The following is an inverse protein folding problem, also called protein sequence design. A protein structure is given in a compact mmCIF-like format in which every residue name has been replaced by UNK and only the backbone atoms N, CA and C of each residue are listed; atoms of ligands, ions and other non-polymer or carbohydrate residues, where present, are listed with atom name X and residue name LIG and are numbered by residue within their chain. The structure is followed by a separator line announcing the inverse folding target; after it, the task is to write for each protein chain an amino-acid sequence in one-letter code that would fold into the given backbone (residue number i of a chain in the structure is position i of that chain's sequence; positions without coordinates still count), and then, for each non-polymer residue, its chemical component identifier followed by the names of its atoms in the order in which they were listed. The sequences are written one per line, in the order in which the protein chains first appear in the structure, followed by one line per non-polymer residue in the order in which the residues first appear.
data_IF_515902596866
#
_entry.id   IF_515902596866
#
_cell.length_a   1.000
_cell.length_b   1.000
_cell.length_c   1.000
_cell.angle_alpha   90.00
_cell.angle_beta   90.00
_cell.angle_gamma   90.00
#
_symmetry.space_group_name_H-M   'P 1'
#
loop_
_entity.id
_entity.type
_entity.pdbx_description
1 polymer ?
#
# COMPACT_ATOMS: atom_id res chain seq x y z
N UNK A 1 -21.15 -52.47 -43.71
CA UNK A 1 -20.70 -50.91 -43.54
C UNK A 1 -21.40 -50.77 -42.45
N UNK A 2 -21.46 -49.92 -41.26
CA UNK A 2 -22.35 -49.69 -40.45
C UNK A 2 -22.79 -48.26 -40.08
N UNK A 3 -23.82 -47.50 -40.33
CA UNK A 3 -24.07 -46.49 -40.83
C UNK A 3 -23.14 -45.45 -39.77
N UNK A 4 -22.47 -45.67 -38.73
CA UNK A 4 -21.55 -44.55 -38.00
C UNK A 4 -20.30 -44.62 -38.56
N UNK A 5 -19.74 -45.08 -39.17
CA UNK A 5 -19.07 -44.51 -40.34
C UNK A 5 -18.74 -43.74 -41.42
N UNK A 6 -20.18 -43.29 -41.64
CA UNK A 6 -20.62 -42.62 -42.96
C UNK A 6 -20.80 -41.16 -42.30
N UNK A 7 -21.46 -41.14 -41.09
CA UNK A 7 -21.58 -39.45 -40.61
C UNK A 7 -20.19 -39.30 -39.90
N UNK A 8 -19.34 -40.21 -39.31
CA UNK A 8 -17.95 -39.85 -39.41
C UNK A 8 -16.74 -39.39 -40.16
N UNK A 9 -16.98 -40.05 -41.23
CA UNK A 9 -16.33 -39.32 -42.38
C UNK A 9 -16.27 -37.94 -42.43
N UNK A 10 -17.96 -37.97 -42.62
CA UNK A 10 -18.48 -36.69 -43.07
C UNK A 10 -18.40 -35.58 -41.94
N UNK A 11 -18.14 -35.98 -41.00
CA UNK A 11 -17.36 -35.10 -40.06
C UNK A 11 -15.93 -34.69 -39.98
N UNK A 12 -15.29 -35.82 -40.64
CA UNK A 12 -13.93 -35.67 -40.63
C UNK A 12 -13.53 -34.16 -41.90
N UNK A 13 -14.61 -34.74 -43.02
CA UNK A 13 -14.45 -33.73 -44.33
C UNK A 13 -15.10 -32.39 -43.95
N UNK A 14 -15.86 -32.39 -43.26
CA UNK A 14 -16.18 -30.92 -42.36
C UNK A 14 -15.25 -30.04 -42.10
N UNK A 15 -14.26 -31.14 -41.19
CA UNK A 15 -13.59 -30.88 -39.96
C UNK A 15 -12.49 -30.27 -41.01
N UNK A 16 -12.23 -30.67 -41.97
CA UNK A 16 -10.94 -30.70 -43.13
C UNK A 16 -10.85 -29.45 -44.03
N UNK A 17 -12.13 -29.40 -44.23
CA UNK A 17 -12.60 -28.36 -45.36
C UNK A 17 -12.86 -26.70 -44.51
N UNK A 18 -12.78 -26.69 -43.27
CA UNK A 18 -13.15 -25.66 -42.33
C UNK A 18 -12.41 -25.62 -41.12
N UNK A 19 -11.15 -26.26 -41.20
CA UNK A 19 -10.64 -26.24 -40.02
C UNK A 19 -10.63 -24.65 -38.85
N UNK A 20 -10.57 -23.77 -39.36
CA UNK A 20 -11.13 -22.32 -38.60
C UNK A 20 -12.52 -22.09 -38.05
N UNK A 21 -13.47 -23.00 -38.67
CA UNK A 21 -14.53 -22.80 -38.33
C UNK A 21 -15.38 -23.21 -36.92
N UNK A 22 -15.96 -22.39 -36.05
CA UNK A 22 -16.24 -23.00 -34.23
C UNK A 22 -16.32 -24.66 -34.88
N UNK A 23 -16.23 -25.42 -33.94
CA UNK A 23 -17.05 -26.11 -33.61
C UNK A 23 -18.45 -27.03 -33.35
N UNK A 24 -19.14 -25.90 -33.32
CA UNK A 24 -20.73 -25.73 -32.97
C UNK A 24 -21.49 -25.13 -34.46
N UNK A 25 -20.39 -24.50 -34.73
CA UNK A 25 -20.89 -24.45 -36.92
C UNK A 25 -21.08 -25.48 -37.32
N UNK A 26 -20.09 -26.15 -37.36
CA UNK A 26 -19.90 -27.50 -38.49
C UNK A 26 -20.52 -28.52 -37.42
N UNK A 27 -20.87 -28.66 -36.04
CA UNK A 27 -21.79 -29.28 -35.52
C UNK A 27 -23.30 -29.13 -36.33
N UNK A 28 -23.48 -28.18 -36.39
CA UNK A 28 -25.47 -27.95 -36.99
C UNK A 28 -25.23 -27.93 -38.45
N UNK A 29 -24.25 -27.74 -39.22
CA UNK A 29 -23.80 -28.21 -40.44
C UNK A 29 -23.57 -29.84 -40.79
N UNK A 30 -23.20 -30.30 -39.84
CA UNK A 30 -23.37 -31.72 -39.80
C UNK A 30 -24.70 -32.67 -39.74
N UNK A 31 -25.57 -31.91 -38.93
CA UNK A 31 -26.84 -32.01 -38.91
C UNK A 31 -27.60 -32.12 -40.17
N UNK A 32 -27.41 -30.67 -40.73
CA UNK A 32 -28.19 -30.54 -42.13
C UNK A 32 -27.58 -31.54 -43.25
N UNK A 33 -26.49 -31.68 -43.18
CA UNK A 33 -25.81 -32.51 -44.33
C UNK A 33 -26.21 -34.22 -43.98
N UNK A 34 -26.19 -34.54 -42.97
CA UNK A 34 -26.91 -35.80 -42.35
C UNK A 34 -28.44 -35.83 -42.33
N UNK A 35 -29.47 -35.05 -42.75
CA UNK A 35 -30.13 -34.82 -43.31
C UNK A 35 -31.35 -35.32 -41.65
N UNK A 36 -30.74 -35.06 -40.52
CA UNK A 36 -31.49 -35.16 -39.63
C UNK A 36 -30.86 -36.55 -38.87
N UNK A 37 -30.20 -37.42 -39.74
CA UNK A 37 -29.90 -38.81 -39.08
C UNK A 37 -29.27 -38.57 -37.48
N UNK A 38 -28.81 -37.45 -36.70
CA UNK A 38 -28.07 -37.30 -35.50
C UNK A 38 -28.31 -36.19 -35.26
N UNK A 39 -28.61 -36.20 -33.83
CA UNK A 39 -29.15 -35.19 -32.63
C UNK A 39 -27.81 -34.33 -32.90
N UNK A 40 -28.31 -32.79 -32.47
CA UNK A 40 -26.95 -32.00 -32.67
C UNK A 40 -26.13 -32.31 -31.38
N UNK A 41 -26.78 -32.92 -30.25
CA UNK A 41 -25.39 -33.70 -29.25
C UNK A 41 -24.95 -34.11 -29.91
N UNK A 42 -25.06 -35.43 -30.47
CA UNK A 42 -24.39 -36.64 -30.89
C UNK A 42 -23.14 -35.65 -32.22
N UNK A 43 -23.73 -34.48 -33.04
CA UNK A 43 -22.77 -33.77 -33.89
C UNK A 43 -21.94 -33.14 -33.16
N UNK A 44 -21.85 -32.16 -32.07
CA UNK A 44 -21.72 -31.98 -31.49
C UNK A 44 -20.15 -33.01 -30.78
N UNK A 45 -20.63 -33.62 -30.21
CA UNK A 45 -19.67 -34.71 -29.67
C UNK A 45 -19.32 -35.18 -30.86
N UNK A 46 -19.29 -35.42 -31.87
CA UNK A 46 -18.32 -35.95 -32.86
C UNK A 46 -17.24 -34.54 -33.82
N UNK A 47 -17.93 -33.82 -33.18
CA UNK A 47 -16.78 -32.32 -33.97
C UNK A 47 -15.43 -31.88 -32.80
N UNK A 48 -16.03 -32.30 -31.46
CA UNK A 48 -15.21 -32.21 -30.28
C UNK A 48 -14.48 -33.57 -30.45
N UNK A 49 -14.25 -34.69 -30.74
CA UNK A 49 -13.41 -35.93 -31.05
C UNK A 49 -12.38 -35.50 -32.25
N UNK A 50 -12.56 -34.24 -33.57
CA UNK A 50 -11.48 -34.09 -34.06
C UNK A 50 -10.56 -32.89 -33.92
N UNK A 51 -11.33 -31.84 -33.02
CA UNK A 51 -10.70 -30.39 -32.33
C UNK A 51 -10.57 -29.96 -30.96
N UNK A 52 -11.20 -31.30 -30.16
CA UNK A 52 -10.63 -31.53 -28.67
C UNK A 52 -9.36 -31.69 -28.27
N UNK A 53 -8.75 -31.34 -27.40
CA UNK A 53 -7.95 -31.42 -26.54
C UNK A 53 -7.45 -32.95 -26.76
N UNK A 54 -8.20 -33.71 -27.13
CA UNK A 54 -7.75 -35.46 -27.24
C UNK A 54 -8.29 -35.86 -28.98
N UNK A 55 -8.83 -34.89 -29.59
CA UNK A 55 -8.99 -35.11 -30.81
C UNK A 55 -8.08 -35.43 -31.63
N UNK A 56 -8.27 -36.79 -32.81
CA UNK A 56 -7.45 -37.18 -33.32
C UNK A 56 -7.13 -35.91 -35.02
N UNK A 57 -7.63 -34.98 -34.79
CA UNK A 57 -6.81 -33.94 -35.36
C UNK A 57 -6.95 -32.65 -34.56
N UNK A 58 -5.20 -32.52 -33.42
CA UNK A 58 -5.45 -31.27 -32.86
C UNK A 58 -4.93 -30.05 -33.53
N UNK A 59 -6.11 -29.08 -33.72
CA UNK A 59 -5.96 -27.97 -34.81
C UNK A 59 -3.89 -27.01 -34.71
N UNK A 60 -3.61 -27.79 -33.30
CA UNK A 60 -2.24 -27.19 -33.49
C UNK A 60 -1.86 -28.09 -34.72
N UNK A 61 -1.93 -28.71 -35.49
CA UNK A 61 -1.12 -29.69 -36.39
C UNK A 61 -1.82 -28.91 -38.02
N UNK A 62 -3.37 -28.52 -38.01
CA UNK A 62 -3.14 -27.97 -38.64
C UNK A 62 -3.89 -26.45 -38.89
N UNK A 63 -3.16 -25.29 -38.06
CA UNK A 63 -2.95 -24.45 -38.53
C UNK A 63 -2.06 -24.31 -39.50
N UNK A 64 -2.34 -23.79 -40.90
CA UNK A 64 -1.11 -23.25 -42.13
C UNK A 64 0.09 -22.07 -41.20
N UNK A 65 0.67 -22.58 -41.12
CA UNK A 65 2.01 -22.07 -40.87
C UNK A 65 1.74 -21.21 -41.84
N UNK A 66 0.88 -19.86 -42.21
CA UNK A 66 1.60 -18.73 -42.58
C UNK A 66 2.72 -18.20 -42.44
N UNK A 67 3.54 -18.39 -43.55
CA UNK A 67 5.06 -17.68 -43.03
C UNK A 67 4.86 -16.60 -42.69
N UNK A 68 5.26 -16.57 -41.28
CA UNK A 68 5.15 -14.92 -40.77
C UNK A 68 6.43 -14.67 -42.71
N UNK A 69 6.17 -13.22 -42.51
CA UNK A 69 6.88 -12.64 -43.91
C UNK A 69 8.40 -12.31 -43.15
N UNK A 70 9.27 -12.74 -43.51
CA UNK A 70 10.77 -12.72 -43.20
C UNK A 70 10.61 -10.77 -42.43
N UNK A 71 10.65 -10.76 -41.27
CA UNK A 71 11.50 -10.04 -40.33
C UNK A 71 12.34 -9.01 -41.67
N UNK A 72 11.36 -7.97 -42.53
CA UNK A 72 13.05 -7.33 -43.19
C UNK A 72 13.91 -6.92 -41.85
N UNK A 73 14.85 -7.12 -42.44
CA UNK A 73 16.80 -6.88 -41.72
C UNK A 73 16.42 -5.66 -41.49
N UNK A 74 16.27 -5.08 -40.15
CA UNK A 74 16.22 -3.30 -40.40
C UNK A 74 15.20 -2.97 -39.39
N UNK A 75 14.23 -2.96 -39.24
CA UNK A 75 13.10 -3.17 -37.98
C UNK A 75 13.35 -4.71 -36.61
N UNK A 76 14.42 -3.92 -36.14
CA UNK A 76 14.49 -4.37 -34.31
C UNK A 76 13.84 -3.31 -33.68
N UNK A 77 12.35 -3.58 -33.51
CA UNK A 77 11.13 -2.98 -32.97
C UNK A 77 11.99 -3.25 -31.52
N UNK A 78 12.77 -2.19 -30.53
CA UNK A 78 13.37 -2.13 -29.91
C UNK A 78 12.21 -1.91 -28.73
N UNK A 79 12.24 -3.11 -27.42
CA UNK A 79 10.99 -2.88 -26.46
C UNK A 79 11.13 -0.91 -25.67
N UNK A 80 9.70 -0.57 -26.10
CA UNK A 80 9.95 0.75 -25.21
C UNK A 80 10.61 0.73 -23.26
N UNK A 81 11.25 1.69 -23.59
CA UNK A 81 11.95 2.05 -22.08
C UNK A 81 10.47 1.94 -20.99
N UNK A 82 10.96 1.52 -19.67
CA UNK A 82 9.83 1.55 -18.90
C UNK A 82 9.94 2.85 -18.54
N UNK A 83 8.69 3.13 -17.98
CA UNK A 83 8.89 4.33 -17.69
C UNK A 83 8.68 4.33 -15.94
N UNK A 84 8.44 3.51 -15.61
CA UNK A 84 8.09 3.01 -14.19
C UNK A 84 9.64 3.47 -13.15
N UNK A 85 9.02 4.45 -12.21
CA UNK A 85 9.99 5.03 -11.27
C UNK A 85 10.47 4.20 -10.42
N UNK A 86 12.17 3.99 -10.04
CA UNK A 86 12.38 3.08 -8.68
C UNK A 86 12.11 3.39 -7.95
N UNK A 87 11.45 2.46 -6.89
CA UNK A 87 10.93 2.26 -5.51
C UNK A 87 11.40 1.88 -4.60
N UNK A 88 11.95 2.33 -3.64
CA UNK A 88 13.05 1.60 -2.75
C UNK A 88 12.42 2.08 -0.66
N UNK A 89 12.51 1.55 -0.13
CA UNK A 89 12.47 1.48 1.34
C UNK A 89 13.65 2.65 1.69
N UNK A 90 13.01 4.12 2.30
CA UNK A 90 14.58 4.83 3.37
C UNK A 90 14.41 3.81 4.51
N UNK A 91 15.98 4.14 4.07
CA UNK A 91 16.47 3.31 5.52
C UNK A 91 17.24 4.48 6.34
N UNK A 92 16.98 4.35 7.78
CA UNK A 92 17.50 5.29 8.66
C UNK A 92 18.75 4.53 9.43
N UNK A 93 19.70 4.96 8.81
CA UNK A 93 21.29 4.34 9.42
C UNK A 93 21.69 4.71 10.57
N UNK A 94 20.86 4.40 11.70
CA UNK A 94 21.35 4.74 13.02
C UNK A 94 21.32 3.57 13.94
N UNK A 95 22.11 3.52 15.13
CA UNK A 95 21.85 2.52 15.98
C UNK A 95 21.73 2.57 17.52
N UNK A 96 20.77 2.22 18.26
CA UNK A 96 20.63 2.21 19.62
C UNK A 96 18.98 2.82 19.45
N UNK A 97 18.61 3.53 20.58
CA UNK A 97 17.01 4.12 20.56
C UNK A 97 16.54 4.74 19.43
N UNK A 98 15.56 4.50 19.05
CA UNK A 98 14.35 5.92 17.86
C UNK A 98 13.12 5.70 18.49
N UNK A 99 13.13 7.51 19.19
CA UNK A 99 12.05 7.36 19.72
C UNK A 99 10.95 7.48 17.95
N UNK A 100 9.31 7.00 17.90
CA UNK A 100 8.44 6.99 17.14
C UNK A 100 7.36 7.78 17.51
N UNK A 101 7.06 9.03 16.85
CA UNK A 101 6.07 9.85 17.41
C UNK A 101 4.98 9.55 15.95
N UNK A 102 3.38 9.81 16.17
CA UNK A 102 2.59 9.31 14.90
C UNK A 102 1.29 9.97 15.40
N UNK A 103 0.93 10.63 14.43
CA UNK A 103 -0.56 11.24 14.50
C UNK A 103 -0.84 12.17 15.48
N UNK A 104 -0.24 12.93 15.24
CA UNK A 104 -0.09 14.37 16.29
C UNK A 104 -0.94 15.52 16.10
N UNK A 105 -1.56 15.07 14.97
CA UNK A 105 -2.11 16.21 14.12
C UNK A 105 -2.34 17.80 14.46
N UNK A 106 -1.18 18.58 14.40
CA UNK A 106 -1.18 20.03 14.85
C UNK A 106 -1.97 20.85 13.86
N UNK A 107 -2.68 21.66 14.10
CA UNK A 107 -3.02 21.75 15.93
C UNK A 107 -3.75 21.50 16.74
N UNK A 108 -3.82 20.18 16.20
CA UNK A 108 -5.44 19.39 17.18
C UNK A 108 -4.44 18.70 18.26
N UNK A 109 -3.43 18.80 18.71
CA UNK A 109 -2.73 18.01 19.46
C UNK A 109 -2.70 17.90 20.95
N UNK A 110 -3.05 16.74 21.41
CA UNK A 110 -2.75 16.68 22.95
C UNK A 110 -1.33 17.32 23.64
N UNK A 111 -1.11 18.37 24.13
CA UNK A 111 -0.56 18.95 24.90
C UNK A 111 -0.12 18.14 26.23
N UNK A 112 -0.85 17.64 26.66
CA UNK A 112 -0.48 16.61 27.53
C UNK A 112 0.52 15.50 27.18
N UNK A 113 -0.40 14.44 25.62
CA UNK A 113 -0.13 13.42 25.93
C UNK A 113 1.59 13.43 25.02
N UNK A 114 1.44 14.75 23.74
CA UNK A 114 2.91 15.58 23.54
C UNK A 114 3.97 15.38 24.08
N UNK A 115 3.57 16.73 25.66
CA UNK A 115 4.87 16.36 26.75
C UNK A 115 5.02 15.17 27.14
N UNK A 116 4.13 14.70 27.56
CA UNK A 116 4.69 13.15 28.38
C UNK A 116 5.17 12.06 27.10
N UNK A 117 5.20 12.19 26.16
CA UNK A 117 5.80 11.51 25.07
C UNK A 117 7.31 11.72 24.80
N UNK A 118 6.96 13.04 24.83
CA UNK A 118 8.59 13.97 24.52
C UNK A 118 9.79 13.53 25.84
N UNK A 119 8.93 14.18 26.96
CA UNK A 119 9.63 13.82 28.32
C UNK A 119 10.40 12.74 28.34
N UNK A 120 9.58 11.48 28.12
CA UNK A 120 9.86 9.85 28.25
C UNK A 120 11.26 9.55 27.25
N UNK A 121 10.61 10.07 25.97
CA UNK A 121 11.75 9.94 24.73
C UNK A 121 13.18 10.63 25.57
N UNK A 122 13.40 12.04 25.84
CA UNK A 122 14.17 12.70 26.34
C UNK A 122 15.05 11.65 27.52
N UNK A 123 14.46 10.96 28.33
CA UNK A 123 15.08 10.24 29.50
C UNK A 123 15.62 8.51 28.58
N UNK A 124 15.57 8.19 26.97
CA UNK A 124 15.61 6.95 26.75
C UNK A 124 17.32 7.40 25.73
N UNK A 125 17.59 8.81 25.92
CA UNK A 125 18.90 9.00 25.35
C UNK A 125 18.88 8.42 23.93
N UNK A 126 17.84 8.96 22.75
CA UNK A 126 18.09 8.77 21.66
C UNK A 126 18.95 8.94 20.79
N UNK A 127 18.80 8.08 19.45
CA UNK A 127 19.79 7.32 18.46
C UNK A 127 18.97 8.53 17.32
N UNK A 128 18.04 8.63 17.26
CA UNK A 128 17.29 9.28 16.12
C UNK A 128 15.23 9.24 16.32
N UNK A 129 14.83 10.66 15.86
CA UNK A 129 13.24 10.31 15.75
C UNK A 129 12.44 10.33 14.56
N UNK A 130 12.14 9.27 14.89
CA UNK A 130 10.77 9.47 13.22
C UNK A 130 9.61 9.66 13.68
N UNK A 131 8.81 11.36 12.92
CA UNK A 131 7.79 11.27 12.94
C UNK A 131 6.64 10.29 11.96
N UNK A 132 6.18 9.31 12.09
CA UNK A 132 5.11 8.33 11.67
C UNK A 132 4.27 9.10 10.87
N UNK A 133 3.97 10.42 10.11
CA UNK A 133 2.68 10.40 9.39
C UNK A 133 2.22 11.44 10.13
N UNK A 134 0.88 12.24 9.76
CA UNK A 134 -0.10 12.60 10.21
C UNK A 134 0.72 13.53 11.30
N UNK A 135 1.32 14.59 11.61
CA UNK A 135 1.92 14.95 12.20
C UNK A 135 0.99 16.46 12.19
N UNK A 136 1.23 17.00 10.91
CA UNK A 136 0.10 18.36 10.45
C UNK A 136 -0.67 17.44 10.06
N UNK A 137 -2.55 18.39 10.27
CA UNK A 137 -3.68 18.03 9.99
C UNK A 137 -4.25 18.46 8.74
N UNK A 138 -3.73 19.89 8.07
CA UNK A 138 -4.15 19.87 7.05
C UNK A 138 -5.78 19.85 7.25
N UNK A 139 -6.14 20.04 7.86
CA UNK A 139 -7.91 20.48 8.19
C UNK A 139 -8.45 21.42 7.25
N UNK A 140 -7.86 22.73 7.14
CA UNK A 140 -8.60 23.55 5.51
C UNK A 140 -8.34 23.27 4.16
N UNK A 141 -7.62 22.27 3.89
CA UNK A 141 -7.24 21.70 2.39
C UNK A 141 -7.49 20.33 2.76
N UNK A 142 -8.71 19.93 3.69
CA UNK A 142 -9.08 18.34 3.28
C UNK A 142 -10.46 18.17 2.54
N UNK A 143 -10.18 17.52 1.67
CA UNK A 143 -11.56 16.70 1.46
C UNK A 143 -13.06 16.53 1.70
N UNK A 144 -13.36 16.41 2.50
CA UNK A 144 -14.05 16.56 3.60
C UNK A 144 -14.56 17.69 3.87
N UNK A 145 -15.76 17.52 4.18
CA UNK A 145 -16.88 19.31 4.77
C UNK A 145 -16.29 19.45 5.87
N UNK A 146 -16.08 20.68 5.74
CA UNK A 146 -15.21 21.73 6.95
C UNK A 146 -16.04 22.78 7.58
N UNK A 147 -16.10 22.92 8.71
CA UNK A 147 -16.69 24.02 9.17
C UNK A 147 -16.12 25.37 8.89
N UNK A 148 -16.11 26.28 8.20
CA UNK A 148 -15.78 27.65 7.70
C UNK A 148 -15.06 28.22 8.37
N UNK A 149 -15.21 28.26 10.10
CA UNK A 149 -14.60 29.36 10.86
C UNK A 149 -13.27 28.51 11.53
N UNK A 150 -13.27 27.19 11.30
CA UNK A 150 -11.92 26.58 11.58
C UNK A 150 -11.14 26.45 10.11
N UNK A 151 -11.52 27.06 9.22
CA UNK A 151 -10.55 27.21 8.01
C UNK A 151 -9.09 28.47 8.31
N UNK A 152 -8.30 27.66 8.94
CA UNK A 152 -6.89 28.69 9.38
C UNK A 152 -5.83 28.19 8.34
N UNK A 153 -5.59 27.55 7.28
CA UNK A 153 -4.29 27.25 6.41
C UNK A 153 -3.56 28.04 6.92
N UNK A 154 -3.55 29.07 6.68
CA UNK A 154 -1.90 29.81 7.34
C UNK A 154 -1.87 29.96 9.26
N UNK A 155 -2.28 29.18 9.61
CA UNK A 155 -2.64 29.22 11.28
C UNK A 155 -2.09 27.85 11.50
N UNK A 156 -2.72 27.55 10.41
CA UNK A 156 -2.27 25.51 10.57
C UNK A 156 -0.66 25.34 10.30
N UNK A 157 -0.04 26.21 9.26
CA UNK A 157 0.72 25.78 8.89
C UNK A 157 2.07 26.44 10.46
N UNK A 158 1.75 27.60 10.44
CA UNK A 158 2.51 28.64 11.62
C UNK A 158 2.40 27.34 13.02
N UNK A 159 1.62 26.66 13.10
CA UNK A 159 1.65 25.92 14.16
C UNK A 159 2.46 24.65 13.94
N UNK A 160 2.14 24.35 12.63
CA UNK A 160 3.11 22.60 12.47
C UNK A 160 4.68 23.52 12.26
N UNK A 161 4.73 24.78 12.08
CA UNK A 161 6.40 25.39 11.84
C UNK A 161 7.23 25.25 13.26
N UNK A 162 5.86 25.44 14.15
CA UNK A 162 5.99 26.12 15.56
C UNK A 162 6.63 25.03 16.45
N UNK A 163 5.61 23.55 15.97
CA UNK A 163 5.77 22.50 16.51
C UNK A 163 7.04 21.38 16.19
N UNK A 164 7.78 21.46 14.58
CA UNK A 164 8.79 21.17 14.42
C UNK A 164 10.11 22.16 14.81
N UNK A 165 10.16 23.32 15.19
CA UNK A 165 11.24 24.03 15.58
C UNK A 165 11.07 23.52 17.07
N UNK A 166 10.08 23.41 18.08
CA UNK A 166 10.32 23.21 19.19
C UNK A 166 10.81 21.55 19.43
N UNK A 167 10.70 20.74 18.72
CA UNK A 167 11.01 19.17 18.47
C UNK A 167 12.20 19.47 18.57
N UNK A 168 13.02 19.96 17.03
CA UNK A 168 14.25 20.30 16.58
C UNK A 168 14.92 20.71 18.00
N UNK A 169 14.59 21.62 18.86
CA UNK A 169 15.04 22.54 20.43
C UNK A 169 15.38 21.55 21.59
N UNK A 170 14.08 20.32 21.65
CA UNK A 170 14.15 19.23 22.45
C UNK A 170 15.27 17.62 22.09
N UNK A 171 15.55 17.53 20.83
CA UNK A 171 16.15 16.74 20.40
C UNK A 171 17.26 17.23 19.57
N UNK A 172 18.20 17.73 20.33
CA UNK A 172 18.80 18.93 19.35
C UNK A 172 20.50 17.32 18.71
N UNK A 173 21.05 17.83 17.45
CA UNK A 173 22.01 17.21 17.13
C UNK A 173 21.63 15.51 16.61
N UNK A 174 20.69 15.12 16.86
CA UNK A 174 20.26 13.45 16.61
C UNK A 174 19.18 13.84 14.83
N UNK A 175 19.56 12.46 13.78
CA UNK A 175 18.61 12.65 12.57
C UNK A 175 17.22 12.58 13.32
N UNK A 176 15.96 13.95 12.59
CA UNK A 176 15.01 13.29 12.44
C UNK A 176 14.42 13.27 11.33
N UNK A 177 13.31 12.68 11.25
CA UNK A 177 12.85 11.90 9.89
C UNK A 177 11.28 12.21 9.86
N UNK A 178 11.10 12.98 8.97
CA UNK A 178 9.42 12.84 8.83
C UNK A 178 8.78 12.45 7.93
N UNK A 179 8.67 10.90 7.90
CA UNK A 179 7.59 10.46 6.89
C UNK A 179 6.12 10.89 7.11
N UNK A 180 5.85 11.12 5.63
CA UNK A 180 4.60 11.61 5.07
C UNK A 180 3.26 10.48 5.55
N UNK A 181 1.96 10.65 6.17
CA UNK A 181 0.91 10.17 6.63
C UNK A 181 -0.39 10.57 5.10
N UNK A 182 -1.05 9.88 5.53
CA UNK A 182 -2.22 10.61 4.73
C UNK A 182 -2.86 12.32 4.41
N UNK A 183 -2.46 12.83 5.68
CA UNK A 183 -2.66 13.79 5.93
C UNK A 183 -1.90 14.81 5.32
N UNK A 184 -0.57 14.61 5.25
CA UNK A 184 0.46 15.24 4.24
C UNK A 184 0.08 15.28 2.74
N UNK A 185 -0.41 13.86 2.15
CA UNK A 185 -0.54 13.80 0.78
C UNK A 185 -2.07 14.29 0.76
N UNK A 186 -2.55 15.23 1.44
CA UNK A 186 -3.93 16.33 1.22
C UNK A 186 -3.27 17.58 0.36
N UNK A 187 -1.35 17.90 0.74
CA UNK A 187 -1.16 18.61 0.19
C UNK A 187 -0.51 19.38 -1.24
N UNK A 188 -0.05 17.32 -1.22
CA UNK A 188 0.00 17.44 -3.10
C UNK A 188 -1.05 16.89 -3.73
N UNK A 189 -2.07 16.20 -3.19
CA UNK A 189 -3.48 16.64 -4.24
C UNK A 189 -4.54 17.77 -4.20
N UNK A 190 -4.02 18.09 -3.35
CA UNK A 190 -4.49 19.81 -3.53
C UNK A 190 -3.84 21.03 -4.27
N UNK A 191 -2.62 20.43 -4.16
CA UNK A 191 -1.77 21.37 -5.33
C UNK A 191 -2.41 20.82 -6.86
N UNK A 192 -2.42 18.99 -7.45
CA UNK A 192 -2.93 18.93 -8.08
C UNK A 192 -4.17 19.36 -8.82
N UNK A 193 -4.97 19.20 -7.97
CA UNK A 193 -6.14 20.01 -8.16
C UNK A 193 -6.39 21.65 -8.65
N UNK A 194 -5.58 22.10 -7.71
CA UNK A 194 -6.15 23.72 -7.70
C UNK A 194 -4.55 24.40 -8.42
N UNK A 195 -3.88 23.77 -8.75
CA UNK A 195 -2.63 24.72 -8.98
C UNK A 195 -1.43 24.03 -9.43
N UNK A 196 -2.36 22.81 -10.48
CA UNK A 196 -1.08 21.76 -11.56
C UNK A 196 -0.25 22.66 -12.31
N UNK A 197 -0.11 23.97 -12.26
CA UNK A 197 0.58 24.47 -12.92
C UNK A 197 2.03 24.64 -12.48
N UNK A 198 1.88 25.10 -11.39
CA UNK A 198 3.27 25.05 -10.20
C UNK A 198 3.22 23.89 -9.44
N UNK A 199 2.78 22.59 -9.34
CA UNK A 199 3.02 21.58 -8.65
C UNK A 199 4.25 20.93 -8.70
N UNK A 200 4.73 21.14 -9.52
CA UNK A 200 6.56 20.67 -9.63
C UNK A 200 7.24 21.67 -9.31
N UNK A 201 7.13 22.89 -8.75
CA UNK A 201 7.52 23.81 -8.44
C UNK A 201 8.34 23.50 -6.83
N UNK A 202 9.95 23.41 -6.88
CA UNK A 202 10.49 23.31 -5.27
C UNK A 202 9.70 23.68 -3.83
N UNK A 203 9.17 25.11 -4.42
CA UNK A 203 8.96 26.15 -3.17
C UNK A 203 7.38 25.26 -3.28
N UNK A 204 6.76 24.80 -3.80
CA UNK A 204 5.67 24.19 -2.90
C UNK A 204 5.69 22.96 -2.41
N UNK A 205 7.05 22.17 -2.03
CA UNK A 205 7.26 20.92 -1.78
C UNK A 205 6.97 20.68 -0.28
N UNK A 206 6.46 20.25 0.18
CA UNK A 206 6.14 20.14 2.08
C UNK A 206 7.67 20.73 2.98
N UNK A 207 8.44 20.20 2.05
CA UNK A 207 9.79 20.47 2.64
C UNK A 207 10.53 21.67 2.79
N UNK A 208 9.89 22.61 1.57
CA UNK A 208 10.09 24.46 1.46
C UNK A 208 8.85 24.70 2.59
N UNK A 209 7.54 24.15 2.37
CA UNK A 209 6.37 24.80 3.12
C UNK A 209 6.75 25.07 4.63
N UNK A 210 7.35 23.58 4.94
CA UNK A 210 7.75 23.22 6.86
C UNK A 210 8.81 24.10 7.25
N UNK A 211 9.31 24.07 6.34
CA UNK A 211 11.11 24.79 6.56
C UNK A 211 11.67 23.47 6.86
N UNK A 212 11.66 22.61 6.26
CA UNK A 212 12.59 21.28 6.77
C UNK A 212 13.99 21.13 6.77
N UNK A 213 14.79 21.56 5.58
CA UNK A 213 15.83 21.89 5.61
C UNK A 213 16.15 22.46 6.27
N UNK A 214 15.85 23.44 7.00
CA UNK A 214 16.61 24.72 8.17
C UNK A 214 16.60 24.06 9.25
N UNK A 215 15.51 22.57 9.54
CA UNK A 215 15.21 22.38 10.83
C UNK A 215 16.34 21.04 10.81
N UNK A 216 17.05 20.76 9.45
CA UNK A 216 17.50 18.94 9.64
C UNK A 216 16.58 18.17 9.50
N UNK A 217 15.51 18.27 8.99
CA UNK A 217 14.44 17.25 8.58
C UNK A 217 14.56 16.43 7.93
N UNK A 218 14.70 15.26 7.63
CA UNK A 218 14.67 14.50 5.88
C UNK A 218 12.88 14.12 5.96
N UNK A 219 12.57 14.37 4.58
CA UNK A 219 11.06 14.29 4.39
C UNK A 219 11.64 12.81 3.65
N UNK A 220 10.60 12.10 4.03
CA UNK A 220 9.90 10.22 3.63
C UNK A 220 8.85 10.73 2.91
N UNK A 221 8.59 10.68 1.77
CA UNK A 221 7.46 10.91 1.00
C UNK A 221 7.16 9.85 0.15
N UNK A 222 6.03 9.84 -0.99
CA UNK A 222 5.79 8.45 -2.16
C UNK A 222 5.42 6.88 -1.03
N UNK A 223 4.66 7.34 -0.04
CA UNK A 223 4.59 5.78 0.94
C UNK A 223 5.70 5.43 0.97
N UNK A 224 6.88 5.64 1.28
CA UNK A 224 8.33 4.55 1.09
C UNK A 224 8.20 4.54 2.49
N UNK A 225 8.23 2.67 3.21
CA UNK A 225 8.19 2.58 4.44
C UNK A 225 9.42 3.33 5.15
N UNK A 226 9.46 3.33 6.15
CA UNK A 226 10.97 3.55 6.74
C UNK A 226 11.74 2.50 7.78
N UNK A 227 12.68 2.03 7.62
CA UNK A 227 13.41 1.00 7.65
C UNK A 227 14.32 1.56 9.23
N UNK A 228 14.31 0.95 10.02
CA UNK A 228 14.85 0.71 11.30
C UNK A 228 15.73 -0.28 11.74
N UNK A 229 16.73 -0.81 10.76
CA UNK A 229 17.53 -1.58 10.77
C UNK A 229 16.12 -2.42 9.51
N UNK A 230 15.97 -4.11 10.49
CA UNK A 230 15.30 -4.61 9.79
C UNK A 230 13.68 -4.08 10.10
N UNK A 231 13.32 -3.71 11.16
CA UNK A 231 11.66 -3.24 11.38
C UNK A 231 11.97 -2.16 10.44
N UNK A 232 10.24 -2.71 8.98
CA UNK A 232 9.76 -1.49 8.64
C UNK A 232 8.38 -0.91 9.37
N UNK A 233 8.76 0.11 9.48
CA UNK A 233 7.92 1.07 10.16
C UNK A 233 7.01 2.19 8.42
N UNK A 234 5.75 1.92 8.95
CA UNK A 234 4.63 2.85 7.68
C UNK A 234 3.70 3.40 8.44
N UNK A 235 2.92 4.33 8.10
CA UNK A 235 2.11 5.10 8.63
C UNK A 235 1.13 4.46 8.67
N UNK A 236 0.68 3.64 7.38
CA UNK A 236 -0.53 2.50 7.68
C UNK A 236 -1.62 2.94 6.88
N UNK A 237 -1.96 4.09 6.26
CA UNK A 237 -2.66 4.23 5.17
C UNK A 237 -2.47 3.94 3.45
N UNK A 238 -1.07 3.45 3.71
CA UNK A 238 -0.03 2.51 2.30
C UNK A 238 -0.63 1.20 2.26
N UNK A 239 -1.28 0.46 3.81
CA UNK A 239 -1.85 -0.95 3.71
C UNK A 239 -3.29 -1.15 3.11
N UNK A 240 -2.94 -2.29 2.43
CA UNK A 240 -4.80 -2.39 1.53
C UNK A 240 -5.95 -2.40 2.17
N UNK A 241 -6.69 -1.87 1.79
CA UNK A 241 -8.37 -1.33 2.76
C UNK A 241 -8.75 -3.16 2.45
N UNK A 242 -9.83 -3.10 3.22
CA UNK A 242 -10.69 -4.03 3.72
C UNK A 242 -10.26 -5.64 4.07
N UNK A 243 -8.93 -5.93 4.72
CA UNK A 243 -8.97 -6.71 5.73
C UNK A 243 -8.41 -6.36 7.06
N UNK A 244 -9.01 -5.14 7.59
CA UNK A 244 -8.98 -4.55 9.06
C UNK A 244 -9.56 -5.72 10.22
N UNK A 245 -8.99 -5.94 10.62
CA UNK A 245 -9.02 -6.24 12.57
C UNK A 245 -9.79 -5.17 13.29
N UNK A 246 -10.95 -5.05 13.48
CA UNK A 246 -11.50 -3.85 14.04
C UNK A 246 -11.09 -3.69 15.36
N UNK A 247 -10.85 -4.76 16.03
CA UNK A 247 -10.21 -4.94 17.33
C UNK A 247 -9.32 -4.76 18.02
N UNK A 248 -8.00 -5.66 17.63
CA UNK A 248 -6.71 -5.85 17.35
C UNK A 248 -5.90 -4.93 16.17
N UNK A 249 -5.47 -3.50 15.71
CA UNK A 249 -4.96 -3.52 14.87
C UNK A 249 -3.53 -3.72 14.08
N UNK A 250 -2.79 -4.26 15.19
CA UNK A 250 -1.65 -4.68 15.13
C UNK A 250 -1.78 -6.14 14.05
N UNK A 251 -2.67 -7.14 15.00
CA UNK A 251 -3.29 -8.23 14.14
C UNK A 251 -3.91 -7.89 12.35
N UNK A 252 -4.79 -6.58 12.69
CA UNK A 252 -4.84 -6.28 10.94
C UNK A 252 -3.91 -5.88 10.18
N UNK A 253 -2.64 -5.26 10.57
CA UNK A 253 -1.61 -4.90 10.02
C UNK A 253 -0.80 -6.51 9.36
N UNK A 254 -0.42 -7.35 10.56
CA UNK A 254 -0.03 -8.36 10.17
C UNK A 254 -0.77 -9.81 8.91
N UNK A 255 -2.22 -9.24 8.79
CA UNK A 255 -3.10 -10.06 7.97
C UNK A 255 -2.59 -9.40 6.47
N UNK A 256 -2.88 -8.08 6.97
CA UNK A 256 -2.15 -7.56 5.64
C UNK A 256 -0.95 -7.52 5.06
N UNK A 257 0.23 -7.55 5.97
CA UNK A 257 1.58 -7.55 5.14
C UNK A 257 2.01 -9.35 5.21
N UNK A 258 1.58 -10.00 6.13
CA UNK A 258 2.28 -11.47 6.50
C UNK A 258 3.83 -11.09 6.87
N UNK A 259 4.12 -9.96 7.65
CA UNK A 259 5.22 -9.69 7.79
C UNK A 259 5.68 -9.05 9.59
N UNK A 260 6.34 -8.88 9.40
CA UNK A 260 6.51 -7.95 10.72
C UNK A 260 6.72 -6.24 10.49
N UNK A 261 5.93 -5.34 11.35
CA UNK A 261 5.63 -3.94 10.76
C UNK A 261 5.34 -3.22 12.04
N UNK A 262 5.66 -1.57 12.00
CA UNK A 262 5.12 -1.10 12.84
C UNK A 262 4.47 0.11 12.07
N UNK A 263 3.15 0.63 12.93
CA UNK A 263 2.20 1.00 12.18
C UNK A 263 1.55 2.09 13.12
N UNK A 264 0.96 3.30 12.27
CA UNK A 264 0.48 4.48 13.00
C UNK A 264 -1.16 4.50 12.55
N UNK A 265 -2.05 5.29 12.30
CA UNK A 265 -2.51 5.50 11.30
C UNK A 265 -4.09 5.70 12.08
N UNK A 266 -3.76 4.50 12.89
CA UNK A 266 -5.39 3.99 13.36
C UNK A 266 -5.56 4.49 14.95
N UNK A 267 -5.02 5.31 15.23
CA UNK A 267 -5.18 6.04 16.94
C UNK A 267 -5.26 5.16 17.35
N UNK A 268 -4.80 3.82 17.83
CA UNK A 268 -4.99 2.87 18.92
C UNK A 268 -4.00 1.80 18.70
N UNK A 269 -3.26 2.09 20.16
CA UNK A 269 -2.19 1.06 20.53
C UNK A 269 -2.60 -0.40 20.55
N UNK A 270 -1.49 -1.03 19.98
CA UNK A 270 -2.08 -2.78 20.00
C UNK A 270 -0.88 -3.46 19.24
N UNK A 271 -0.52 -4.38 20.32
CA UNK A 271 0.27 -5.51 19.64
C UNK A 271 -0.29 -6.76 18.91
N UNK A 272 0.71 -7.82 18.13
CA UNK A 272 0.50 -9.12 17.42
C UNK A 272 1.54 -9.54 17.38
N UNK A 273 1.87 -10.95 17.85
CA UNK A 273 3.21 -11.70 17.52
C UNK A 273 2.42 -13.20 17.16
N UNK A 274 2.94 -13.79 16.03
CA UNK A 274 2.56 -14.85 15.30
C UNK A 274 3.53 -15.73 14.96
N UNK A 275 3.70 -17.23 14.79
CA UNK A 275 5.10 -17.85 14.76
C UNK A 275 4.37 -18.93 13.57
N UNK A 276 5.40 -19.30 12.12
CA UNK A 276 5.15 -19.74 10.88
C UNK A 276 5.22 -21.13 12.00
N UNK A 277 4.89 -21.99 10.76
CA UNK A 277 5.62 -23.44 11.21
C UNK A 277 6.85 -24.16 11.04
N UNK A 278 7.49 -23.06 10.57
CA UNK A 278 9.41 -23.11 11.02
C UNK A 278 9.63 -22.65 11.91
N UNK A 279 8.69 -21.94 12.94
CA UNK A 279 9.22 -20.79 13.88
C UNK A 279 9.94 -19.80 13.91
N UNK A 280 9.29 -19.06 12.52
CA UNK A 280 9.58 -18.41 12.25
C UNK A 280 8.87 -17.32 13.15
N UNK A 281 9.19 -16.12 13.91
CA UNK A 281 8.03 -14.98 14.42
C UNK A 281 8.16 -13.82 14.19
N UNK A 282 6.68 -13.42 13.49
CA UNK A 282 6.85 -12.00 12.53
C UNK A 282 5.64 -11.82 14.26
N UNK A 283 6.13 -10.31 14.24
CA UNK A 283 5.20 -9.24 15.32
C UNK A 283 4.63 -7.95 14.94
N UNK A 284 3.71 -7.56 14.91
CA UNK A 284 3.03 -5.95 14.56
C UNK A 284 2.98 -5.23 15.91
N UNK A 285 3.17 -3.87 15.48
CA UNK A 285 2.64 -3.25 16.27
C UNK A 285 1.86 -1.84 15.73
N UNK A 286 0.74 -1.19 16.45
CA UNK A 286 0.52 0.06 16.19
C UNK A 286 0.14 0.80 17.09
N UNK A 287 0.69 2.36 17.28
CA UNK A 287 0.89 3.18 18.22
C UNK A 287 -0.11 3.92 18.40
N UNK A 288 -0.64 4.62 19.38
CA UNK A 288 -1.84 5.43 19.50
C UNK A 288 -1.42 7.03 19.00
N UNK A 289 -2.74 7.93 19.17
CA UNK A 289 -2.45 9.40 18.95
C UNK A 289 -1.77 9.79 19.64
N UNK A 290 -1.14 11.00 19.27
CA UNK A 290 -0.86 12.09 19.61
C UNK A 290 -1.80 13.45 19.74
N UNK A 291 -2.70 13.14 18.84
CA UNK A 291 -4.22 14.41 18.51
C UNK A 291 -5.24 14.46 20.12
N UNK A 292 -5.97 15.47 19.95
CA UNK A 292 -7.47 15.27 20.83
C UNK A 292 -8.60 13.87 20.05
N UNK A 293 -8.71 13.14 21.16
CA UNK A 293 -9.07 12.08 21.43
C UNK A 293 -10.74 12.45 20.73
N UNK A 294 -11.33 13.23 20.67
CA UNK A 294 -12.75 13.63 20.35
C UNK A 294 -12.96 14.67 19.39
N UNK A 295 -12.28 14.56 17.89
CA UNK A 295 -12.29 15.53 17.23
C UNK A 295 -14.15 15.25 16.88
N UNK A 296 -14.44 16.50 16.29
CA UNK A 296 -15.96 16.63 15.94
C UNK A 296 -16.37 15.56 15.02
N UNK A 297 -15.58 15.22 13.92
CA UNK A 297 -15.58 13.80 13.13
C UNK A 297 -16.16 12.65 13.59
N UNK A 298 -15.24 12.27 14.83
CA UNK A 298 -15.76 10.97 15.63
C UNK A 298 -15.40 11.27 17.42
N UNK A 299 -16.23 11.90 17.42
CA UNK A 299 -16.72 11.89 19.01
C UNK A 299 -16.72 10.90 20.11
N UNK A 300 -17.11 9.51 19.16
CA UNK A 300 -17.24 8.77 19.71
C UNK A 300 -16.41 7.47 19.17
N UNK A 301 -15.23 7.32 19.45
CA UNK A 301 -14.32 6.34 19.04
C UNK A 301 -13.36 5.43 20.05
N UNK A 302 -12.36 4.85 19.34
CA UNK A 302 -11.54 3.91 20.60
C UNK A 302 -10.38 4.08 20.44
N UNK A 303 -10.00 5.66 20.51
CA UNK A 303 -8.53 6.14 19.98
C UNK A 303 -7.89 6.25 21.45
N UNK A 304 -6.79 6.15 21.28
CA UNK A 304 -5.80 6.46 22.72
C UNK A 304 -4.59 7.10 22.27
N UNK A 305 -4.29 7.42 23.18
CA UNK A 305 -2.77 8.34 23.23
C UNK A 305 -1.24 6.76 23.36
N UNK A 306 -0.74 7.06 22.71
CA UNK A 306 0.80 6.20 22.64
C UNK A 306 2.00 6.57 21.52
N UNK A 307 2.94 6.12 21.42
CA UNK A 307 3.84 6.13 20.46
C UNK A 307 4.75 5.06 21.12
N UNK A 308 5.99 5.21 20.61
CA UNK A 308 7.08 3.93 20.47
C UNK A 308 8.68 4.11 20.28
N UNK A 309 9.16 2.80 20.69
CA UNK A 309 10.75 3.37 20.84
C UNK A 309 11.09 2.42 20.35
N UNK A 310 12.01 1.81 19.38
CA UNK A 310 12.33 1.17 18.56
C UNK A 310 13.77 1.36 19.21
N UNK A 311 14.58 0.21 19.55
CA UNK A 311 16.43 -0.06 19.66
C UNK A 311 17.08 -1.07 18.54
N UNK A 312 17.71 -0.29 17.55
CA UNK A 312 18.29 -0.66 16.53
C UNK A 312 19.66 -1.45 16.86
N UNK A 313 19.96 -2.92 16.67
CA UNK A 313 21.23 -3.30 17.23
C UNK A 313 22.15 -3.47 16.45
N UNK A 314 23.41 -4.27 16.39
CA UNK A 314 24.18 -4.24 14.88
C UNK A 314 23.82 -5.49 14.28
N UNK A 315 23.55 -5.27 13.02
CA UNK A 315 23.30 -6.34 12.79
C UNK A 315 21.42 -6.00 12.14
N UNK A 316 21.36 -5.03 12.65
CA UNK A 316 20.14 -4.69 12.16
C UNK A 316 18.97 -5.31 13.32
N UNK A 317 19.29 -6.15 13.95
CA UNK A 317 18.17 -6.73 14.85
C UNK A 317 17.63 -6.05 15.58
N UNK A 318 16.34 -5.79 16.24
CA UNK A 318 15.73 -4.80 16.95
C UNK A 318 14.95 -4.80 18.14
N UNK A 319 14.13 -4.11 18.91
CA UNK A 319 13.42 -4.64 19.41
C UNK A 319 12.52 -3.02 19.88
N UNK A 320 11.37 -3.43 19.80
CA UNK A 320 9.98 -2.48 19.86
C UNK A 320 9.43 -2.14 21.27
N UNK A 321 9.35 -1.19 22.19
CA UNK A 321 8.49 -0.77 23.06
C UNK A 321 7.63 -0.11 22.71
N UNK A 322 6.32 -0.59 22.99
CA UNK A 322 4.79 0.38 22.55
C UNK A 322 4.57 0.80 24.04
N UNK A 323 3.90 1.99 24.09
CA UNK A 323 3.98 2.84 24.92
C UNK A 323 2.06 3.53 25.03
N UNK A 324 1.87 3.29 26.27
CA UNK A 324 0.69 4.36 26.09
C UNK A 324 0.57 5.81 27.37
N UNK A 325 0.05 6.89 26.70
CA UNK A 325 -0.27 7.75 27.45
C UNK A 325 -1.59 7.74 28.21
N UNK A 326 -1.27 8.14 29.61
CA UNK A 326 -2.80 8.12 30.24
C UNK A 326 -3.21 9.48 30.42
N UNK A 327 -4.68 10.07 30.84
CA UNK A 327 -4.80 11.04 30.90
C UNK A 327 -4.44 12.28 31.79
N UNK A 328 -3.95 11.42 32.76
CA UNK A 328 -2.75 12.35 33.93
C UNK A 328 -1.49 12.27 33.43
N UNK A 329 -0.76 12.17 31.73
CA UNK A 329 0.09 12.33 31.56
C UNK A 329 1.10 10.65 31.81
N UNK A 330 0.68 9.88 32.50
CA UNK A 330 1.26 8.80 33.11
C UNK A 330 1.81 7.81 31.63
N UNK A 331 3.13 7.64 31.54
CA UNK A 331 3.20 6.54 30.70
C UNK A 331 3.48 5.34 31.35
N UNK A 332 2.75 4.69 30.32
CA UNK A 332 2.91 2.46 30.66
C UNK A 332 2.88 2.31 29.54
N UNK A 333 3.78 0.73 29.50
CA UNK A 333 3.89 -0.20 28.49
C UNK A 333 2.71 -0.62 28.11
N UNK A 334 2.57 -0.80 26.63
CA UNK A 334 1.30 -1.09 26.25
C UNK A 334 1.34 -2.47 26.39
#
# INVERSE_FOLDING_TARGET
MQRGDAITRKAERLAKLHPEAPAQTLARRLVKESNGAITLHQARMRMQRQFGQHGKKNRKTQKPTVPRPPREAGEILAMPKSMAQPWTPYVLKVTGPIGILSDVHVPYHSEVAVAAAVGHLKEQGLSGLLLNGDIADFYAISRYMKDPAYRDFKGELEAVRGFLRWLRQEFPGIPIVYKTGNHEDRWSAWLWQHAAEISDDRRMSLTAWLDLDKLDIELVDNQRPVMLGKLPVLHGHELPKGMAAPVNVARGAWMRTLSTCLVGHSHRTSNHAESDMWHHETACWSTGCLCDLRPDYAVINRWNHGFAVATVHKGGQFDVHNYRVMQDGTVRSA
#
